data_IF_073336996859
#
_entry.id   IF_073336996859
#
_cell.length_a   1.000
_cell.length_b   1.000
_cell.length_c   1.000
_cell.angle_alpha   90.00
_cell.angle_beta   90.00
_cell.angle_gamma   90.00
#
_symmetry.space_group_name_H-M   'P 1'
#
loop_
_entity.id
_entity.type
_entity.pdbx_description
1 polymer ?
#
# COMPACT_ATOMS: atom_id res chain seq x y z
N UNK A 1 -3.30 -45.08 19.81
CA UNK A 1 -3.59 -44.08 19.37
C UNK A 1 -3.31 -42.67 19.79
N UNK A 2 -2.16 -42.43 19.97
CA UNK A 2 -2.06 -41.16 20.74
C UNK A 2 -2.28 -39.75 19.80
N UNK A 3 -3.10 -39.02 20.71
CA UNK A 3 -3.64 -37.49 20.34
C UNK A 3 -2.22 -37.28 19.41
N UNK A 4 -2.49 -37.22 17.92
CA UNK A 4 -1.09 -36.28 17.24
C UNK A 4 -2.02 -34.52 17.72
N UNK A 5 -1.33 -33.95 18.78
CA UNK A 5 -1.26 -33.06 19.14
C UNK A 5 0.03 -31.71 17.71
N UNK A 6 -1.42 -31.26 16.94
CA UNK A 6 -1.23 -30.24 15.52
C UNK A 6 -0.44 -28.98 16.62
N UNK A 7 0.11 -28.16 16.35
CA UNK A 7 0.81 -27.00 16.72
C UNK A 7 -0.57 -25.89 16.73
N UNK A 8 -0.22 -24.93 17.59
CA UNK A 8 -1.33 -24.11 17.56
C UNK A 8 -1.09 -23.34 16.08
N UNK A 9 -2.33 -22.82 15.48
CA UNK A 9 -2.32 -22.05 14.90
C UNK A 9 -2.37 -20.67 14.98
N UNK A 10 -1.43 -19.61 14.10
CA UNK A 10 -0.84 -18.55 14.09
C UNK A 10 -2.22 -17.38 14.29
N UNK A 11 -1.92 -16.44 14.41
CA UNK A 11 -3.16 -15.32 14.47
C UNK A 11 -3.49 -15.32 13.19
N UNK A 12 -2.98 -15.13 12.29
CA UNK A 12 -3.14 -14.73 10.82
C UNK A 12 -3.14 -16.13 9.97
N UNK A 13 -3.20 -17.32 10.41
CA UNK A 13 -3.58 -18.62 10.16
C UNK A 13 -4.86 -18.91 10.54
N UNK A 14 -5.05 -18.38 11.53
CA UNK A 14 -6.55 -18.58 12.27
C UNK A 14 -7.77 -17.55 11.73
N UNK A 15 -7.37 -16.48 11.30
CA UNK A 15 -7.78 -15.33 10.64
C UNK A 15 -7.96 -15.70 9.65
N UNK A 16 -7.06 -16.12 8.51
CA UNK A 16 -7.39 -16.48 7.25
C UNK A 16 -8.46 -17.60 6.88
N UNK A 17 -8.37 -18.63 7.73
CA UNK A 17 -9.37 -19.91 8.00
C UNK A 17 -10.85 -18.94 8.09
N UNK A 18 -11.13 -17.58 9.52
CA UNK A 18 -12.23 -17.54 9.29
C UNK A 18 -12.97 -16.65 8.32
N UNK A 19 -11.72 -15.81 7.30
CA UNK A 19 -12.05 -15.33 6.32
C UNK A 19 -12.97 -16.20 5.29
N UNK A 20 -11.91 -17.32 5.14
CA UNK A 20 -12.73 -18.30 4.42
C UNK A 20 -13.82 -19.09 4.41
N UNK A 21 -14.11 -19.26 5.65
CA UNK A 21 -15.09 -19.78 6.10
C UNK A 21 -16.45 -18.51 5.99
N UNK A 22 -16.04 -17.64 6.59
CA UNK A 22 -17.20 -16.29 6.17
C UNK A 22 -17.42 -16.07 4.18
N UNK A 23 -16.33 -16.12 3.86
CA UNK A 23 -16.87 -15.99 2.59
C UNK A 23 -17.26 -16.94 1.85
N UNK A 24 -17.54 -18.44 2.21
CA UNK A 24 -17.68 -19.16 1.64
C UNK A 24 -19.41 -19.26 2.37
N UNK A 25 -19.87 -18.84 3.65
CA UNK A 25 -21.38 -18.82 4.13
C UNK A 25 -21.78 -17.23 3.72
N UNK A 26 -21.29 -16.78 3.15
CA UNK A 26 -22.03 -15.37 2.34
C UNK A 26 -22.00 -15.62 0.84
N UNK A 27 -21.15 -16.47 0.22
CA UNK A 27 -21.62 -17.24 -1.16
C UNK A 27 -21.22 -16.25 -2.25
N UNK A 28 -20.14 -15.60 -1.90
CA UNK A 28 -19.80 -14.67 -2.53
C UNK A 28 -19.11 -14.59 -3.97
N UNK A 29 -19.15 -13.94 -5.08
CA UNK A 29 -19.10 -14.41 -6.51
C UNK A 29 -17.76 -14.44 -6.15
N UNK A 30 -16.83 -13.04 -5.90
CA UNK A 30 -15.37 -12.69 -6.28
C UNK A 30 -15.11 -12.80 -4.38
N UNK A 31 -13.89 -13.21 -4.68
CA UNK A 31 -12.66 -12.84 -3.25
C UNK A 31 -11.10 -11.96 -3.79
N UNK A 32 -11.03 -11.21 -3.82
CA UNK A 32 -10.14 -10.28 -3.93
C UNK A 32 -9.14 -10.27 -2.54
N UNK A 33 -8.28 -11.09 -2.62
CA UNK A 33 -7.84 -11.87 -1.66
C UNK A 33 -6.08 -11.77 -1.54
N UNK A 34 -5.47 -10.38 -0.57
CA UNK A 34 -4.35 -9.78 -0.10
C UNK A 34 -3.32 -10.74 0.30
N UNK A 35 -2.19 -10.91 -0.48
CA UNK A 35 -1.28 -11.98 0.62
C UNK A 35 -0.82 -11.39 2.07
N UNK A 36 -0.56 -11.83 3.29
CA UNK A 36 0.11 -11.26 4.21
C UNK A 36 1.66 -10.93 4.13
N UNK A 37 2.25 -12.21 3.60
CA UNK A 37 3.79 -11.60 3.66
C UNK A 37 4.45 -12.39 2.43
N UNK A 38 5.18 -12.34 1.68
CA UNK A 38 5.62 -12.54 0.86
C UNK A 38 5.09 -13.44 -0.53
N UNK A 39 4.02 -14.66 -0.73
CA UNK A 39 3.77 -15.31 -1.16
C UNK A 39 3.43 -16.74 -1.10
N UNK A 40 4.85 -17.25 -1.66
CA UNK A 40 5.23 -18.84 -1.79
C UNK A 40 4.46 -19.73 -0.06
N UNK A 41 5.14 -18.86 0.77
CA UNK A 41 4.59 -19.72 1.94
C UNK A 41 3.77 -19.07 2.93
N UNK A 42 2.96 -18.11 2.30
CA UNK A 42 1.24 -17.15 2.84
C UNK A 42 0.54 -18.19 3.16
N UNK A 43 -0.46 -17.63 4.53
CA UNK A 43 -1.23 -18.78 4.52
C UNK A 43 -1.91 -18.40 3.76
N UNK A 44 -1.98 -17.71 2.65
CA UNK A 44 -3.27 -17.27 1.80
C UNK A 44 -3.20 -18.28 0.34
N UNK A 45 -1.89 -18.47 0.56
CA UNK A 45 -1.55 -19.02 -0.88
C UNK A 45 -2.17 -21.01 -0.96
N UNK A 46 -3.08 -21.36 -0.53
CA UNK A 46 -3.91 -22.58 -0.22
C UNK A 46 -4.83 -22.38 -1.60
N UNK A 47 -5.55 -21.39 -1.82
CA UNK A 47 -6.23 -20.74 -2.97
C UNK A 47 -5.55 -21.05 -4.30
N UNK A 48 -6.54 -21.82 -4.87
CA UNK A 48 -5.97 -21.84 -6.47
C UNK A 48 -6.05 -20.83 -7.32
N UNK A 49 -6.05 -19.53 -7.14
CA UNK A 49 -5.93 -18.05 -7.85
C UNK A 49 -6.37 -18.20 -9.04
N UNK A 50 -7.03 -17.72 -9.85
CA UNK A 50 -7.56 -18.21 -11.09
C UNK A 50 -6.51 -16.76 -11.91
N UNK A 51 -6.52 -16.01 -11.40
CA UNK A 51 -5.30 -14.48 -11.27
C UNK A 51 -4.77 -13.82 -10.35
N UNK A 52 -3.60 -13.63 -10.46
CA UNK A 52 -2.62 -13.13 -9.49
C UNK A 52 -1.70 -11.98 -9.91
N UNK A 53 -1.75 -11.36 -9.01
CA UNK A 53 -1.30 -9.74 -9.09
C UNK A 53 0.15 -9.44 -8.41
N UNK A 54 1.27 -9.08 -8.74
CA UNK A 54 2.34 -8.65 -8.14
C UNK A 54 2.84 -6.90 -8.04
N UNK A 55 1.86 -6.44 -7.03
CA UNK A 55 1.87 -5.02 -7.23
C UNK A 55 3.57 -4.31 -7.31
N UNK A 56 4.60 -4.61 -6.34
CA UNK A 56 6.02 -3.98 -6.68
C UNK A 56 6.71 -4.99 -5.68
N UNK A 57 7.99 -5.39 -5.83
CA UNK A 57 9.22 -6.07 -5.29
C UNK A 57 10.39 -4.77 -4.98
N UNK A 58 10.26 -4.38 -3.42
CA UNK A 58 11.59 -3.49 -3.01
C UNK A 58 11.51 -4.97 -1.62
N UNK A 59 13.50 -4.12 -0.84
CA UNK A 59 13.56 -4.27 -0.04
C UNK A 59 13.01 -4.40 1.18
N UNK A 60 12.28 -5.15 1.48
CA UNK A 60 11.36 -5.44 2.74
C UNK A 60 10.94 -6.66 3.44
N UNK A 61 10.97 -6.39 4.70
CA UNK A 61 10.78 -8.05 5.04
C UNK A 61 11.83 -9.17 5.10
N UNK A 62 13.08 -8.43 5.04
CA UNK A 62 14.86 -9.45 4.68
C UNK A 62 14.70 -10.34 5.34
N UNK A 63 14.46 -10.13 6.99
CA UNK A 63 14.52 -11.03 7.45
C UNK A 63 13.80 -12.47 7.53
N UNK A 64 12.62 -12.11 7.14
CA UNK A 64 11.86 -13.45 6.42
C UNK A 64 11.62 -13.74 4.42
N UNK A 65 11.91 -13.07 3.84
CA UNK A 65 11.78 -13.16 2.21
C UNK A 65 12.83 -13.40 1.58
N UNK A 66 13.93 -12.62 2.45
CA UNK A 66 15.79 -12.54 1.83
C UNK A 66 16.37 -11.29 1.61
N UNK A 67 17.46 -11.17 1.61
CA UNK A 67 18.08 -10.09 1.26
C UNK A 67 17.99 -9.05 -0.12
N UNK A 68 17.99 -10.14 -0.68
CA UNK A 68 17.97 -9.41 -2.62
C UNK A 68 16.79 -9.42 -3.19
N UNK A 69 16.68 -8.94 -4.23
CA UNK A 69 15.15 -8.24 -4.99
C UNK A 69 14.75 -9.72 -5.90
N UNK A 70 16.02 -10.52 -5.97
CA UNK A 70 15.43 -11.81 -6.43
C UNK A 70 15.20 -13.23 -5.56
N UNK A 71 15.60 -12.86 -4.24
CA UNK A 71 14.93 -13.83 -3.16
C UNK A 71 13.75 -13.44 -2.56
N UNK A 72 13.45 -12.17 -2.44
CA UNK A 72 11.85 -11.13 -2.52
C UNK A 72 11.23 -11.40 -3.59
N UNK A 73 11.36 -11.59 -5.16
CA UNK A 73 10.52 -11.74 -5.88
C UNK A 73 10.29 -13.58 -5.78
N UNK A 74 11.17 -14.67 -5.51
CA UNK A 74 11.02 -15.73 -5.35
C UNK A 74 9.67 -16.37 -4.70
N UNK A 75 9.79 -15.76 -3.58
CA UNK A 75 8.77 -15.54 -2.78
C UNK A 75 7.28 -14.97 -3.08
N UNK A 76 7.47 -13.77 -3.62
CA UNK A 76 5.92 -13.28 -4.16
C UNK A 76 5.62 -14.42 -5.46
N UNK A 77 6.96 -14.49 -6.41
CA UNK A 77 6.27 -15.40 -7.81
C UNK A 77 5.64 -16.85 -7.12
N UNK A 78 5.96 -17.00 -5.91
CA UNK A 78 5.14 -18.35 -5.03
C UNK A 78 3.55 -18.27 -5.63
N UNK A 79 2.91 -17.27 -5.86
CA UNK A 79 1.48 -17.09 -5.72
C UNK A 79 1.29 -17.60 -7.07
N UNK A 80 2.07 -17.66 -8.26
CA UNK A 80 1.92 -18.08 -9.46
C UNK A 80 1.19 -19.71 -9.38
N UNK A 81 0.26 -19.92 -9.98
CA UNK A 81 -0.16 -21.21 -10.73
C UNK A 81 -0.14 -21.78 -11.91
N UNK A 82 0.08 -22.67 -11.90
CA UNK A 82 0.11 -23.58 -13.66
C UNK A 82 -0.80 -23.60 -14.36
N UNK A 83 -0.67 -22.54 -15.51
CA UNK A 83 -1.19 -22.51 -16.61
C UNK A 83 -2.37 -21.20 -16.58
N UNK A 84 -2.21 -20.86 -15.28
CA UNK A 84 -3.27 -19.51 -15.08
C UNK A 84 -2.27 -18.13 -15.61
N UNK A 85 -3.04 -17.15 -15.06
CA UNK A 85 -2.73 -16.05 -15.04
C UNK A 85 -2.10 -14.80 -14.50
N UNK A 86 -1.19 -14.19 -14.42
CA UNK A 86 -0.17 -13.31 -13.75
C UNK A 86 -0.27 -11.58 -14.11
N UNK A 87 -0.63 -11.00 -13.42
CA UNK A 87 -0.27 -9.67 -14.02
C UNK A 87 0.99 -8.55 -12.82
N UNK A 88 1.48 -8.28 -13.37
CA UNK A 88 3.12 -7.83 -12.40
C UNK A 88 3.13 -6.09 -12.91
N UNK A 89 3.32 -5.25 -12.13
CA UNK A 89 3.49 -4.13 -12.52
C UNK A 89 4.89 -3.51 -12.72
N UNK A 90 5.77 -2.24 -12.94
CA UNK A 90 6.97 -2.38 -13.07
C UNK A 90 7.77 -2.79 -12.53
N UNK A 91 7.96 -3.76 -12.24
CA UNK A 91 9.61 -4.23 -11.39
C UNK A 91 10.92 -4.01 -11.28
N UNK A 92 11.78 -3.75 -10.58
CA UNK A 92 13.09 -3.76 -11.13
C UNK A 92 13.45 -5.04 -11.93
N UNK A 93 14.76 -5.07 -12.57
CA UNK A 93 15.26 -5.71 -13.62
C UNK A 93 15.14 -7.38 -13.09
N UNK A 94 16.14 -7.24 -12.29
CA UNK A 94 16.21 -8.78 -11.37
C UNK A 94 14.82 -9.27 -11.15
N UNK A 95 14.13 -9.08 -10.30
CA UNK A 95 12.79 -9.48 -9.53
C UNK A 95 12.20 -9.48 -11.25
N UNK A 96 11.90 -8.97 -12.09
CA UNK A 96 10.92 -9.52 -13.40
C UNK A 96 11.82 -10.34 -13.88
N UNK A 97 12.99 -10.40 -14.09
CA UNK A 97 13.19 -12.26 -14.55
C UNK A 97 13.07 -13.05 -13.64
N UNK A 98 12.97 -12.96 -12.35
CA UNK A 98 12.92 -14.10 -12.00
C UNK A 98 11.12 -14.45 -11.89
N UNK A 99 10.19 -13.47 -11.95
CA UNK A 99 9.10 -13.48 -12.43
C UNK A 99 8.61 -14.35 -13.80
N UNK A 100 9.36 -13.61 -14.49
CA UNK A 100 9.03 -14.44 -16.20
C UNK A 100 9.91 -15.69 -16.06
N UNK A 101 10.94 -16.19 -15.40
CA UNK A 101 11.52 -17.43 -15.40
C UNK A 101 10.19 -18.04 -14.82
N UNK A 102 9.85 -18.21 -13.83
CA UNK A 102 8.75 -18.25 -13.13
C UNK A 102 7.62 -18.74 -14.10
N UNK A 103 6.68 -17.93 -15.24
CA UNK A 103 6.09 -18.10 -15.21
C UNK A 103 5.98 -19.01 -16.89
N UNK A 104 7.04 -19.14 -17.26
CA UNK A 104 7.73 -19.39 -17.98
C UNK A 104 7.76 -21.09 -17.63
N UNK A 105 8.23 -21.41 -16.28
CA UNK A 105 8.39 -22.81 -16.01
C UNK A 105 6.73 -23.50 -15.56
N UNK A 106 5.78 -22.34 -15.24
CA UNK A 106 4.70 -22.98 -14.65
C UNK A 106 3.52 -22.69 -16.25
N UNK A 107 3.97 -22.47 -17.21
CA UNK A 107 3.49 -22.06 -18.58
C UNK A 107 1.54 -20.96 -17.76
N UNK A 108 2.26 -19.43 -16.90
CA UNK A 108 1.39 -18.85 -16.75
C UNK A 108 1.27 -17.70 -17.76
N UNK A 109 0.61 -17.10 -18.57
CA UNK A 109 0.20 -15.98 -19.01
C UNK A 109 0.50 -14.76 -18.21
N UNK A 110 2.06 -14.40 -18.62
CA UNK A 110 2.15 -13.08 -17.85
C UNK A 110 2.13 -11.79 -18.23
N UNK A 111 1.43 -10.77 -17.73
CA UNK A 111 1.09 -9.29 -18.09
C UNK A 111 1.96 -8.90 -17.36
N UNK A 112 2.66 -7.93 -18.06
CA UNK A 112 3.54 -6.73 -17.75
C UNK A 112 3.53 -5.22 -17.91
N UNK A 113 3.32 -4.25 -16.76
CA UNK A 113 2.90 -2.83 -16.94
C UNK A 113 4.61 -2.60 -17.69
N UNK A 114 4.46 -1.36 -18.49
CA UNK A 114 5.10 -1.16 -19.50
C UNK A 114 5.68 -1.86 -20.68
N UNK A 115 4.72 -3.00 -20.65
CA UNK A 115 5.01 -3.95 -21.87
C UNK A 115 3.18 -4.29 -22.61
N UNK A 116 2.68 -5.22 -21.67
CA UNK A 116 1.48 -5.50 -22.28
C UNK A 116 0.31 -4.20 -22.20
N UNK A 117 0.47 -3.57 -21.21
CA UNK A 117 -0.41 -2.20 -21.17
C UNK A 117 0.37 -1.54 -20.14
N UNK A 118 -0.13 -0.12 -20.51
CA UNK A 118 0.12 1.19 -19.65
C UNK A 118 -0.41 2.18 -19.37
N UNK A 119 -0.57 3.13 -18.24
CA UNK A 119 -1.67 4.28 -18.03
C UNK A 119 -1.13 5.09 -18.02
N UNK A 120 -1.04 6.54 -18.84
CA UNK A 120 -0.55 8.10 -18.40
C UNK A 120 -1.19 9.27 -18.76
N UNK A 121 -1.51 10.01 -17.45
CA UNK A 121 -2.01 10.96 -18.11
C UNK A 121 -3.57 10.85 -17.71
N UNK A 122 -3.92 9.79 -17.69
CA UNK A 122 -5.70 9.39 -17.28
C UNK A 122 -5.76 8.59 -18.66
N UNK A 123 -4.83 8.35 -19.51
CA UNK A 123 -5.07 7.07 -20.47
C UNK A 123 -4.33 5.98 -20.30
N UNK A 124 -4.84 5.00 -20.19
CA UNK A 124 -5.22 3.70 -20.48
C UNK A 124 -4.63 2.95 -21.19
N UNK A 125 -3.99 1.66 -21.51
CA UNK A 125 -3.62 1.41 -22.87
C UNK A 125 -2.76 -0.36 -22.95
N UNK A 126 -3.73 -0.84 -23.44
CA UNK A 126 -3.79 -2.30 -23.43
C UNK A 126 -4.66 -3.18 -24.94
N UNK A 127 -3.56 -4.34 -25.01
CA UNK A 127 -4.44 -5.26 -26.09
C UNK A 127 -5.83 -5.54 -25.73
N UNK A 128 -6.30 -5.29 -24.66
CA UNK A 128 -7.84 -6.01 -24.65
C UNK A 128 -8.59 -4.47 -24.47
N UNK A 129 -8.30 -3.55 -23.98
CA UNK A 129 -8.92 -2.31 -24.50
C UNK A 129 -8.33 -0.95 -24.04
N UNK A 130 -8.88 -0.08 -24.81
CA UNK A 130 -8.31 1.65 -24.55
C UNK A 130 -9.32 2.29 -23.77
N UNK A 131 -8.92 3.00 -22.74
CA UNK A 131 -9.82 3.95 -22.30
C UNK A 131 -9.03 5.17 -21.94
N UNK A 132 -9.37 6.33 -22.35
CA UNK A 132 -9.11 7.78 -22.21
C UNK A 132 -9.80 8.29 -21.02
N UNK A 133 -9.10 9.36 -20.61
CA UNK A 133 -9.93 10.35 -19.94
C UNK A 133 -10.36 10.11 -18.47
N UNK A 134 -9.70 8.87 -17.99
CA UNK A 134 -9.32 7.80 -16.82
C UNK A 134 -9.44 9.72 -15.30
N UNK A 135 -9.95 9.64 -14.22
CA UNK A 135 -9.57 10.10 -13.53
C UNK A 135 -9.56 9.34 -12.29
N UNK A 136 -8.50 9.30 -11.57
CA UNK A 136 -8.27 8.49 -10.29
C UNK A 136 -8.65 9.40 -9.15
N UNK A 137 -8.96 9.29 -8.34
CA UNK A 137 -9.41 9.74 -7.10
C UNK A 137 -8.88 9.61 -5.76
N UNK A 138 -7.88 8.62 -5.65
CA UNK A 138 -6.42 8.35 -4.87
C UNK A 138 -5.28 9.18 -5.58
N UNK A 139 -4.86 10.36 -4.58
CA UNK A 139 -3.54 11.36 -4.76
C UNK A 139 -2.01 9.88 -4.84
N UNK A 140 -1.21 11.06 -5.56
CA UNK A 140 0.03 10.38 -5.39
C UNK A 140 0.05 9.82 -6.91
N UNK A 141 1.29 10.04 -7.72
CA UNK A 141 1.56 10.10 -9.15
C UNK A 141 2.08 8.67 -9.02
N UNK A 142 2.49 7.65 -8.35
CA UNK A 142 2.26 6.51 -8.18
C UNK A 142 1.00 5.64 -8.09
N UNK A 143 -0.35 6.30 -7.59
CA UNK A 143 -1.50 6.05 -8.13
C UNK A 143 -1.62 5.11 -9.85
N UNK A 144 -1.15 6.16 -10.95
CA UNK A 144 -1.87 6.03 -12.18
C UNK A 144 -0.76 4.13 -12.60
N UNK A 145 0.21 3.62 -11.76
CA UNK A 145 0.85 2.71 -11.80
C UNK A 145 -0.34 1.35 -11.18
N UNK A 146 -0.66 1.64 -10.14
CA UNK A 146 -1.74 0.61 -9.33
C UNK A 146 -3.20 0.84 -10.16
N UNK A 147 -3.33 1.73 -10.35
CA UNK A 147 -5.08 1.67 -11.23
C UNK A 147 -4.56 1.44 -12.82
N UNK A 148 -3.35 1.07 -13.34
CA UNK A 148 -3.24 0.55 -14.52
C UNK A 148 -3.17 -1.11 -14.77
N UNK A 149 -2.57 -1.42 -13.20
CA UNK A 149 -2.29 -2.52 -12.89
C UNK A 149 -3.87 -3.09 -12.48
N UNK A 150 -4.36 -3.20 -11.81
CA UNK A 150 -6.17 -2.92 -11.08
C UNK A 150 -7.02 -3.08 -12.61
N UNK A 151 -6.70 -1.62 -13.41
CA UNK A 151 -7.61 -2.01 -14.92
C UNK A 151 -7.15 -3.32 -15.34
N UNK A 152 -5.86 -3.68 -15.74
CA UNK A 152 -5.40 -4.67 -16.54
C UNK A 152 -6.10 -5.96 -15.65
N UNK A 153 -5.72 -6.36 -14.58
CA UNK A 153 -6.07 -7.73 -13.88
C UNK A 153 -7.93 -7.49 -13.65
N UNK A 154 -8.61 -6.52 -13.70
CA UNK A 154 -10.21 -6.89 -14.02
C UNK A 154 -10.42 -6.79 -15.52
N UNK A 155 -10.01 -6.60 -16.37
CA UNK A 155 -10.10 -6.87 -18.30
C UNK A 155 -9.72 -8.19 -18.15
N UNK A 156 -8.91 -8.69 -17.93
CA UNK A 156 -8.98 -10.42 -17.91
C UNK A 156 -9.67 -11.05 -16.73
N UNK A 157 -9.87 -10.49 -15.75
CA UNK A 157 -11.10 -11.35 -15.40
C UNK A 157 -12.50 -11.21 -16.10
N UNK A 158 -12.98 -10.23 -16.74
CA UNK A 158 -14.13 -9.93 -17.22
C UNK A 158 -14.06 -10.68 -18.48
N UNK A 159 -13.08 -11.02 -19.49
CA UNK A 159 -12.68 -11.57 -20.07
C UNK A 159 -12.54 -13.15 -19.91
N UNK A 160 -12.02 -13.50 -18.93
CA UNK A 160 -12.77 -14.78 -18.64
C UNK A 160 -13.65 -15.14 -18.17
N UNK A 161 -14.41 -14.21 -17.64
CA UNK A 161 -15.65 -14.53 -17.90
C UNK A 161 -16.62 -14.99 -18.64
N UNK A 162 -16.27 -13.74 -19.42
CA UNK A 162 -16.90 -13.58 -20.87
C UNK A 162 -18.09 -12.53 -20.67
N UNK A 163 -17.84 -11.39 -19.99
CA UNK A 163 -18.30 -10.34 -19.42
C UNK A 163 -18.28 -9.18 -20.41
N UNK A 164 -19.23 -8.59 -20.77
CA UNK A 164 -18.68 -7.08 -21.40
C UNK A 164 -18.43 -5.82 -20.09
N UNK A 165 -17.41 -5.21 -20.76
CA UNK A 165 -16.31 -4.02 -19.70
C UNK A 165 -17.55 -2.73 -20.11
N UNK A 166 -17.97 -2.33 -19.09
CA UNK A 166 -18.82 -1.32 -19.01
C UNK A 166 -18.00 -0.11 -18.30
N UNK A 167 -17.13 1.20 -19.88
CA UNK A 167 -16.26 1.81 -19.72
C UNK A 167 -16.61 3.03 -18.47
N UNK A 168 -17.94 3.56 -18.58
CA UNK A 168 -18.23 4.23 -17.71
C UNK A 168 -18.43 4.12 -16.31
N UNK A 169 -18.72 2.73 -16.03
CA UNK A 169 -18.34 1.97 -14.71
C UNK A 169 -16.87 2.03 -14.07
N UNK A 170 -16.27 1.49 -14.63
CA UNK A 170 -14.85 1.94 -15.09
C UNK A 170 -14.77 3.47 -14.38
N UNK A 171 -14.85 4.30 -15.77
CA UNK A 171 -14.46 5.88 -15.17
C UNK A 171 -14.91 6.13 -13.53
N UNK A 172 -16.41 5.61 -13.02
CA UNK A 172 -16.91 6.09 -11.81
C UNK A 172 -15.77 5.35 -10.95
N UNK A 173 -15.47 4.24 -11.20
CA UNK A 173 -14.79 3.43 -10.00
C UNK A 173 -13.67 4.17 -9.91
N UNK A 174 -12.92 3.99 -10.56
CA UNK A 174 -11.62 4.68 -10.40
C UNK A 174 -11.61 5.76 -9.74
N UNK A 175 -12.53 7.37 -9.80
CA UNK A 175 -12.64 8.34 -9.74
C UNK A 175 -13.09 8.03 -7.74
N UNK A 176 -14.02 7.18 -7.82
CA UNK A 176 -14.61 7.23 -6.54
C UNK A 176 -13.61 6.58 -5.70
N UNK A 177 -12.65 5.83 -6.09
CA UNK A 177 -11.93 5.01 -5.01
C UNK A 177 -11.48 6.00 -4.01
N UNK A 178 -11.33 5.24 -3.01
CA UNK A 178 -11.01 6.06 -1.82
C UNK A 178 -9.90 4.92 -0.88
N UNK A 179 -9.04 5.37 -0.32
CA UNK A 179 -8.35 4.69 0.53
C UNK A 179 -7.87 5.24 1.96
N UNK A 180 -8.27 5.35 3.14
CA UNK A 180 -8.07 5.31 4.33
C UNK A 180 -6.51 5.15 4.57
N UNK A 181 -5.97 6.05 4.77
CA UNK A 181 -4.52 6.05 5.44
C UNK A 181 -3.27 5.44 3.99
N UNK A 182 -3.74 6.39 3.27
CA UNK A 182 -3.31 5.98 1.78
C UNK A 182 -3.32 7.39 1.17
N UNK A 183 -2.21 8.26 1.48
CA UNK A 183 -1.65 10.11 0.99
C UNK A 183 -3.67 10.19 0.88
N UNK A 184 -4.40 10.16 2.39
CA UNK A 184 -5.67 10.09 2.53
C UNK A 184 -5.59 11.58 2.74
N UNK A 185 -6.14 12.77 1.64
CA UNK A 185 -6.68 14.13 2.37
C UNK A 185 -7.78 13.86 3.39
N UNK A 186 -7.54 13.58 4.90
CA UNK A 186 -8.65 13.54 5.68
C UNK A 186 -9.22 15.14 6.00
N UNK A 187 -8.15 16.04 5.88
CA UNK A 187 -8.73 17.66 5.86
C UNK A 187 -8.30 18.38 4.75
N UNK A 188 -8.75 19.62 4.10
CA UNK A 188 -8.35 20.64 2.93
C UNK A 188 -6.59 20.42 3.17
N UNK A 189 -6.00 20.25 4.32
CA UNK A 189 -4.36 21.09 4.54
C UNK A 189 -4.01 19.38 5.24
N UNK A 190 -4.52 18.58 5.40
CA UNK A 190 -4.36 17.43 6.36
C UNK A 190 -3.89 15.80 5.58
N UNK A 191 -3.12 15.93 5.35
CA UNK A 191 -3.03 14.44 4.77
C UNK A 191 -2.53 13.21 5.68
N UNK A 192 -3.07 11.89 5.57
CA UNK A 192 -2.95 10.61 6.17
C UNK A 192 -2.37 9.76 5.34
N UNK A 193 -0.75 9.37 5.83
CA UNK A 193 -0.01 8.24 4.95
C UNK A 193 0.68 7.17 6.02
N UNK A 194 0.29 5.91 6.04
CA UNK A 194 0.70 4.77 6.75
C UNK A 194 2.24 4.36 5.95
N UNK A 195 3.17 5.27 5.78
CA UNK A 195 4.14 4.62 5.19
C UNK A 195 4.85 4.50 6.40
N UNK A 196 5.80 3.28 6.72
CA UNK A 196 6.32 2.75 7.76
C UNK A 196 7.87 1.76 7.49
N UNK A 197 8.52 2.07 6.16
CA UNK A 197 9.17 1.39 5.17
C UNK A 197 9.76 2.54 4.46
N UNK A 198 11.18 2.21 4.11
CA UNK A 198 11.62 3.00 3.31
C UNK A 198 11.02 3.25 1.45
N UNK A 199 10.55 2.33 1.14
CA UNK A 199 9.98 1.88 0.08
C UNK A 199 8.66 2.41 0.20
N UNK A 200 7.78 2.59 1.27
CA UNK A 200 6.70 3.54 1.27
C UNK A 200 6.47 5.38 1.42
N UNK A 201 8.02 5.31 2.38
CA UNK A 201 8.76 6.81 2.10
C UNK A 201 8.95 7.85 1.37
N UNK A 202 9.77 6.76 0.39
CA UNK A 202 10.23 7.38 -1.21
C UNK A 202 9.02 8.10 -1.75
N UNK A 203 7.84 7.05 -1.90
CA UNK A 203 6.76 7.40 -2.90
C UNK A 203 5.78 8.83 -1.64
N UNK A 204 5.86 8.99 -0.54
CA UNK A 204 5.57 9.98 0.67
C UNK A 204 6.62 11.10 0.08
N UNK A 205 7.69 11.30 -0.06
CA UNK A 205 8.87 11.96 -0.20
C UNK A 205 8.31 13.10 -1.68
N UNK A 206 8.08 11.90 -2.63
CA UNK A 206 8.20 12.35 -3.68
C UNK A 206 7.09 13.13 -4.33
N UNK A 207 5.80 12.88 -3.14
CA UNK A 207 4.49 13.85 -3.31
C UNK A 207 4.51 14.89 -2.52
N UNK A 208 5.44 14.93 -1.28
CA UNK A 208 5.71 15.99 -0.56
C UNK A 208 6.43 17.07 -1.89
N UNK A 209 7.61 17.02 -2.33
CA UNK A 209 8.36 17.61 -2.96
C UNK A 209 7.18 18.19 -4.17
N UNK A 210 6.72 17.31 -4.74
CA UNK A 210 5.40 17.99 -5.83
C UNK A 210 4.86 19.01 -5.35
N UNK A 211 4.40 18.59 -3.85
CA UNK A 211 3.58 20.18 -3.20
C UNK A 211 4.38 21.09 -2.83
N UNK A 212 5.43 20.81 -2.68
CA UNK A 212 6.74 22.08 -2.65
C UNK A 212 7.11 22.81 -4.03
N UNK A 213 6.91 21.84 -4.70
CA UNK A 213 7.02 22.68 -6.12
C UNK A 213 5.33 23.33 -6.91
N UNK A 214 4.17 22.82 -6.42
CA UNK A 214 3.38 23.75 -6.49
C UNK A 214 3.23 24.70 -5.30
N UNK A 215 3.85 24.85 -4.33
CA UNK A 215 4.63 26.10 -3.68
C UNK A 215 3.29 25.73 -2.17
N UNK A 216 3.14 24.71 -1.79
CA UNK A 216 2.77 24.25 -0.73
C UNK A 216 4.14 24.69 0.55
N UNK A 217 3.41 24.38 1.76
CA UNK A 217 4.41 24.32 3.02
C UNK A 217 4.45 23.12 3.65
N UNK A 218 4.95 22.40 3.37
CA UNK A 218 4.71 20.72 3.91
C UNK A 218 5.30 20.93 5.26
N UNK A 219 4.69 20.42 6.08
CA UNK A 219 5.48 19.59 7.73
C UNK A 219 4.90 18.72 7.96
N UNK A 220 5.62 17.47 8.49
CA UNK A 220 5.79 16.22 8.84
C UNK A 220 5.36 15.82 10.14
N UNK A 221 4.59 15.63 10.81
CA UNK A 221 4.30 14.49 12.04
C UNK A 221 4.39 13.12 12.33
N UNK A 222 5.50 12.75 12.69
CA UNK A 222 5.80 11.36 12.37
C UNK A 222 5.91 10.53 14.37
N UNK A 223 5.05 9.40 13.96
CA UNK A 223 4.40 8.74 15.17
C UNK A 223 5.01 7.01 14.21
N UNK A 224 6.11 6.31 15.28
CA UNK A 224 6.56 5.02 14.81
C UNK A 224 6.26 3.99 15.59
N UNK A 225 6.56 2.54 15.45
CA UNK A 225 6.68 1.56 16.81
C UNK A 225 8.45 1.12 16.56
N UNK A 226 8.68 0.95 18.09
CA UNK A 226 10.11 0.92 18.41
C UNK A 226 10.39 -0.59 17.32
N UNK A 227 9.82 -1.37 17.24
CA UNK A 227 10.84 -2.38 16.12
C UNK A 227 10.57 -2.30 15.16
N UNK A 228 10.45 -0.68 14.33
CA UNK A 228 10.73 -0.31 12.95
C UNK A 228 11.99 0.01 13.24
N UNK A 229 12.95 0.08 11.50
CA UNK A 229 13.78 0.75 11.66
C UNK A 229 13.35 2.66 11.67
N UNK A 230 13.02 2.76 12.37
CA UNK A 230 12.52 4.43 12.34
C UNK A 230 13.62 5.55 12.65
N UNK A 231 14.69 4.99 13.17
CA UNK A 231 16.05 5.70 12.89
C UNK A 231 16.59 5.98 11.24
N UNK A 232 16.56 5.06 10.16
CA UNK A 232 16.39 4.95 8.82
C UNK A 232 15.21 5.55 8.15
N UNK A 233 14.41 5.68 8.91
CA UNK A 233 13.10 6.28 8.22
C UNK A 233 13.31 7.58 8.71
N UNK A 234 13.48 8.18 9.68
CA UNK A 234 13.48 9.62 10.34
C UNK A 234 15.18 9.87 9.22
N UNK A 235 15.85 9.36 9.20
CA UNK A 235 17.50 9.95 8.34
C UNK A 235 16.98 10.70 7.17
N UNK A 236 16.36 8.93 6.36
CA UNK A 236 15.58 9.30 5.25
C UNK A 236 15.13 10.29 4.34
N UNK A 237 14.02 10.64 5.49
CA UNK A 237 12.95 12.07 5.79
C UNK A 237 13.75 13.19 5.63
N UNK A 238 15.10 13.57 6.12
CA UNK A 238 16.11 15.03 6.94
C UNK A 238 16.53 14.94 5.57
N UNK A 239 16.96 13.63 5.37
CA UNK A 239 18.28 14.15 4.24
C UNK A 239 16.93 14.67 2.94
N UNK A 240 15.72 13.95 2.37
CA UNK A 240 15.37 13.78 1.34
C UNK A 240 14.69 15.90 1.66
N UNK A 241 14.09 15.97 2.67
CA UNK A 241 13.14 17.05 3.06
C UNK A 241 13.73 17.83 3.91
N UNK A 242 15.35 18.58 3.86
CA UNK A 242 15.83 18.94 4.79
C UNK A 242 15.38 20.64 5.81
N UNK A 243 14.08 20.71 4.32
CA UNK A 243 13.54 22.42 4.81
C UNK A 243 12.21 22.21 5.31
N UNK A 244 11.66 20.54 5.45
CA UNK A 244 10.67 20.19 6.04
C UNK A 244 10.50 20.59 7.72
N UNK A 245 9.32 21.05 8.45
CA UNK A 245 9.54 20.81 9.71
C UNK A 245 8.88 19.59 10.03
N UNK A 246 9.79 18.74 10.28
CA UNK A 246 9.62 17.59 11.33
C UNK A 246 9.60 17.22 13.05
N UNK A 247 8.06 16.68 13.25
CA UNK A 247 7.80 16.63 14.23
C UNK A 247 7.83 15.16 14.95
N UNK A 248 7.89 14.50 15.81
CA UNK A 248 8.10 13.42 15.96
C UNK A 248 7.33 13.28 17.38
N UNK A 249 6.74 11.68 17.40
CA UNK A 249 5.33 11.98 18.75
C UNK A 249 5.48 10.42 19.26
N UNK A 250 4.70 10.40 20.43
CA UNK A 250 3.95 9.27 20.92
C UNK A 250 2.92 9.10 20.34
N UNK A 251 2.25 7.58 20.93
CA UNK A 251 0.60 7.61 20.92
C UNK A 251 0.31 6.29 21.49
N UNK A 252 -0.60 6.09 21.90
CA UNK A 252 -1.79 5.08 22.68
C UNK A 252 -1.39 3.68 22.46
N UNK A 253 -0.25 3.24 22.32
CA UNK A 253 -0.34 1.95 21.73
C UNK A 253 1.30 1.63 22.41
N UNK A 254 0.92 0.33 22.68
CA UNK A 254 2.44 -0.62 23.46
C UNK A 254 3.49 -0.44 22.20
N UNK A 255 4.78 -0.19 22.48
CA UNK A 255 6.01 -0.04 21.84
C UNK A 255 5.82 0.98 20.41
N UNK A 256 5.04 2.19 20.73
CA UNK A 256 5.43 3.50 20.59
C UNK A 256 6.54 4.21 20.91
N UNK A 257 6.89 4.86 20.09
CA UNK A 257 7.60 5.59 20.07
C UNK A 257 7.64 6.76 21.94
N UNK A 258 9.12 6.65 22.37
CA UNK A 258 8.79 7.66 23.52
C UNK A 258 9.92 8.90 23.37
N UNK A 259 9.58 10.01 24.24
CA UNK A 259 10.59 10.89 24.06
C UNK A 259 12.29 10.43 24.47
N UNK A 260 12.31 9.57 25.11
CA UNK A 260 13.67 8.83 25.49
C UNK A 260 14.47 8.10 24.25
N UNK A 261 13.37 7.66 23.13
CA UNK A 261 13.98 6.79 21.99
C UNK A 261 14.30 7.78 21.18
N UNK A 262 14.21 9.02 20.88
CA UNK A 262 14.99 9.26 19.97
C UNK A 262 15.61 10.97 20.07
N UNK A 263 17.21 11.12 19.44
CA UNK A 263 17.40 12.12 19.72
C UNK A 263 17.88 12.62 18.79
N UNK A 264 18.15 14.06 18.82
CA UNK A 264 18.26 14.81 17.45
C UNK A 264 17.16 15.63 16.50
N UNK A 265 15.65 15.04 17.07
CA UNK A 265 14.75 15.66 16.52
C UNK A 265 14.06 16.10 17.32
N UNK A 266 13.11 16.82 16.96
CA UNK A 266 11.91 17.91 17.62
C UNK A 266 10.73 16.97 17.82
N UNK A 267 10.73 16.01 19.33
CA UNK A 267 9.90 15.60 20.38
C UNK A 267 8.61 16.28 20.81
N UNK A 268 7.36 16.18 20.35
CA UNK A 268 6.06 16.42 20.66
C UNK A 268 5.16 16.04 21.74
N UNK A 269 4.96 16.21 23.19
CA UNK A 269 4.57 15.09 24.11
C UNK A 269 2.94 15.23 23.48
N UNK A 270 2.19 15.87 22.75
CA UNK A 270 0.86 15.44 22.66
C UNK A 270 0.40 15.78 20.69
N UNK A 271 0.28 14.68 20.04
CA UNK A 271 -0.27 14.50 18.64
C UNK A 271 -1.38 15.60 18.37
N UNK A 272 -2.55 15.01 19.60
CA UNK A 272 -3.57 16.08 19.45
C UNK A 272 -3.72 17.92 19.52
N UNK A 273 -2.80 17.99 20.45
CA UNK A 273 -2.46 19.43 20.72
C UNK A 273 -1.71 19.79 19.55
N UNK A 274 -0.84 19.21 18.89
CA UNK A 274 -0.27 20.14 17.55
C UNK A 274 -1.02 20.05 16.80
N UNK A 275 -1.99 18.90 16.06
CA UNK A 275 -2.49 18.94 14.89
C UNK A 275 -3.89 19.93 15.55
N UNK A 276 -4.26 19.90 16.47
CA UNK A 276 -5.14 21.37 16.67
C UNK A 276 -4.74 23.03 16.41
N UNK A 277 -3.37 22.93 16.95
CA UNK A 277 -2.67 24.32 16.77
C UNK A 277 -2.26 24.24 15.33
N UNK A 278 -1.96 23.48 14.24
CA UNK A 278 -2.06 23.24 13.07
C UNK A 278 -3.05 23.75 12.53
N UNK A 279 -4.56 23.29 13.22
CA UNK A 279 -5.60 23.74 12.12
C UNK A 279 -6.12 25.13 12.81
N UNK A 280 -5.36 25.43 13.48
CA UNK A 280 -6.03 27.24 13.88
C UNK A 280 -5.21 28.22 13.04
N UNK A 281 -3.73 27.54 13.17
CA UNK A 281 -2.85 28.47 12.40
C UNK A 281 -2.43 28.65 11.06
N UNK A 282 -2.88 27.27 10.54
CA UNK A 282 -2.74 26.97 8.94
C UNK A 282 -3.31 28.02 8.17
N UNK A 283 -2.44 28.37 7.11
CA UNK A 283 -3.21 28.68 5.97
C UNK A 283 -3.45 27.82 4.79
N UNK A 284 -3.40 28.41 3.69
CA UNK A 284 -4.81 27.57 2.90
C UNK A 284 -2.95 27.11 1.95
N UNK A 285 -1.74 27.27 1.90
CA UNK A 285 -0.55 27.00 1.78
C UNK A 285 0.20 25.77 2.38
N UNK A 286 -0.47 25.97 4.10
CA UNK A 286 -0.14 24.82 4.62
C UNK A 286 -0.71 23.73 4.53
N UNK A 287 0.57 22.63 4.49
CA UNK A 287 0.25 21.23 4.88
C UNK A 287 0.88 20.35 5.89
N UNK A 288 -0.22 19.97 6.48
CA UNK A 288 0.58 18.65 7.30
C UNK A 288 0.52 17.32 6.78
N UNK A 289 1.36 16.34 6.82
CA UNK A 289 1.70 15.24 6.51
C UNK A 289 2.16 14.43 8.03
N UNK A 290 0.97 13.37 8.55
CA UNK A 290 0.80 12.73 9.29
C UNK A 290 1.01 10.92 8.93
N UNK A 291 2.60 10.93 9.21
CA UNK A 291 2.90 9.07 9.37
C UNK A 291 3.67 8.75 9.79
N UNK A 292 4.12 6.92 9.36
CA UNK A 292 4.92 6.67 10.09
C UNK A 292 4.48 5.06 11.14
N UNK A 293 3.38 4.63 10.74
CA UNK A 293 2.68 4.02 11.20
C UNK A 293 1.54 3.79 11.07
N UNK A 294 0.69 2.72 10.79
CA UNK A 294 -0.90 1.99 10.49
C UNK A 294 -1.47 2.30 11.55
N UNK A 295 -0.82 2.00 12.72
CA UNK A 295 -1.34 2.48 14.03
C UNK A 295 -1.63 3.74 14.39
N UNK A 296 -0.35 4.42 14.22
CA UNK A 296 -0.64 5.71 14.83
C UNK A 296 -1.74 6.69 13.55
N UNK A 297 -1.75 6.41 12.43
CA UNK A 297 -2.19 7.30 11.75
C UNK A 297 -4.06 6.88 12.09
N UNK A 298 -4.05 5.55 12.39
CA UNK A 298 -5.55 4.79 12.32
C UNK A 298 -6.09 5.36 13.93
N UNK A 299 -5.06 5.97 14.74
CA UNK A 299 -5.66 6.63 15.62
C UNK A 299 -5.92 8.47 15.70
N UNK A 300 -4.94 8.67 15.05
CA UNK A 300 -5.15 10.10 14.32
C UNK A 300 -6.30 9.84 13.65
N UNK A 301 -6.76 9.53 12.75
CA UNK A 301 -7.79 9.38 11.88
C UNK A 301 -8.96 9.48 12.61
N UNK A 302 -9.01 8.11 13.65
CA UNK A 302 -10.27 8.08 14.78
C UNK A 302 -10.71 9.44 15.03
N UNK A 303 -9.46 9.73 15.85
CA UNK A 303 -9.48 11.31 16.95
C UNK A 303 -10.00 12.24 15.45
N UNK A 304 -9.77 12.48 14.22
CA UNK A 304 -10.17 13.52 13.43
C UNK A 304 -11.76 13.33 13.03
N UNK A 305 -12.31 12.21 12.85
CA UNK A 305 -13.29 11.92 12.44
C UNK A 305 -14.01 11.79 13.70
N UNK A 306 -13.41 11.00 14.63
CA UNK A 306 -14.59 11.10 16.08
C UNK A 306 -15.02 12.55 16.14
N UNK A 307 -14.44 13.68 16.25
CA UNK A 307 -14.82 14.72 16.32
C UNK A 307 -16.11 16.11 15.47
N UNK A 308 -16.53 14.82 14.21
CA UNK A 308 -17.53 14.96 13.46
C UNK A 308 -18.89 14.28 14.39
N UNK A 309 -19.32 13.73 14.74
CA UNK A 309 -19.84 13.08 15.52
C UNK A 309 -20.58 13.47 16.60
N UNK A 310 -20.21 14.61 17.32
CA UNK A 310 -19.91 15.00 18.38
C UNK A 310 -21.09 16.84 18.42
N UNK A 311 -20.07 17.56 17.03
CA UNK A 311 -20.39 18.75 16.53
C UNK A 311 -21.75 18.66 15.55
#
# INVERSE_FOLDING_TARGET
>A
MLLQTYDQLSFFELLTLIAFLYFREQEVDLVLLEVGIGGLLDTTNVVTGELVVITSIGLDHQETLGDSLEAIAEQKAGIFKAGKKAVIAKLPPEARLVCQKKADSLAVDLYQAGKDFSMQGGDFSSSLLNISQLKIGLEGAYQQENAALALQTFLLFMREGKEAVDEQAVKQALEKTHWAGRLERIRPQIYLDGAHNLPALTRLVEFIKEKEQEGYRPQILFGALKRKDYQGMLGYLTENLPQVELKVTGFDYQGSLAETDVTGYDVIPSYREFISSFEERADTKDLLFITGSLYFISEVRSHILGYEQIN
#
